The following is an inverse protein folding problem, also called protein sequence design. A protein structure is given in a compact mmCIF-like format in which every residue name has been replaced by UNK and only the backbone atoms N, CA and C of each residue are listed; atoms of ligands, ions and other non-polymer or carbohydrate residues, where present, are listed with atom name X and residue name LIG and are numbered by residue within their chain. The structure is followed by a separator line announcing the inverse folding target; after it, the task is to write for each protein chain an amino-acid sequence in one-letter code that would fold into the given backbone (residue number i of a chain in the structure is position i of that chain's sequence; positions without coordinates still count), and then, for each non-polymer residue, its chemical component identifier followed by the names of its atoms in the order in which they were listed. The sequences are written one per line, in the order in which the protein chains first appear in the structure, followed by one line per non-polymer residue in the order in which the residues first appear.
data_IF_287557358406
#
_entry.id   IF_287557358406
#
_cell.length_a   1.000
_cell.length_b   1.000
_cell.length_c   1.000
_cell.angle_alpha   90.00
_cell.angle_beta   90.00
_cell.angle_gamma   90.00
#
_symmetry.space_group_name_H-M   'P 1'
#
loop_
_entity.id
_entity.type
_entity.pdbx_description
1 polymer ?
#
# COMPACT_ATOMS: atom_id res chain seq x y z
N UNK A 1 -50.28 -3.30 3.14
CA UNK A 1 -49.39 -3.71 3.41
C UNK A 1 -47.73 -4.17 2.30
N UNK A 2 -47.54 -2.98 2.10
CA UNK A 2 -47.02 -2.65 0.55
C UNK A 2 -45.14 -1.69 0.54
N UNK A 3 -45.23 -0.81 2.08
CA UNK A 3 -44.49 0.13 1.69
C UNK A 3 -43.03 -0.44 2.40
N UNK A 4 -43.03 -1.39 3.15
CA UNK A 4 -42.00 -1.55 3.83
C UNK A 4 -40.73 -2.53 3.08
N UNK A 5 -41.15 -2.96 2.10
CA UNK A 5 -40.03 -3.48 1.30
C UNK A 5 -39.67 -2.67 0.26
N UNK A 6 -39.52 -0.86 0.43
CA UNK A 6 -39.10 0.02 -0.49
C UNK A 6 -37.93 0.77 0.31
N UNK A 7 -37.88 0.10 1.52
CA UNK A 7 -36.72 1.17 2.43
C UNK A 7 -35.33 0.23 2.52
N UNK A 8 -35.36 -1.32 2.24
CA UNK A 8 -34.19 -1.56 2.30
C UNK A 8 -33.25 -1.69 1.21
N UNK A 9 -33.99 -1.18 -0.21
CA UNK A 9 -33.59 -1.30 -1.14
C UNK A 9 -31.82 -0.52 -0.98
N UNK A 10 -31.33 0.47 -0.77
CA UNK A 10 -29.86 0.98 -0.92
C UNK A 10 -29.08 0.40 -0.07
N UNK A 11 -28.97 -0.70 0.44
CA UNK A 11 -28.27 -1.05 1.20
C UNK A 11 -27.39 -2.10 0.16
N UNK A 12 -27.89 -2.82 -0.54
CA UNK A 12 -27.58 -3.82 -1.68
C UNK A 12 -26.78 -3.61 -2.76
N UNK A 13 -26.58 -1.76 -2.79
CA UNK A 13 -25.82 -1.14 -3.93
C UNK A 13 -24.44 -0.61 -3.48
N UNK A 14 -24.12 -1.98 -2.42
CA UNK A 14 -22.50 -1.98 -2.41
C UNK A 14 -21.82 -2.51 -3.82
N UNK A 15 -21.98 -1.74 -4.54
CA UNK A 15 -21.43 -1.87 -6.05
C UNK A 15 -19.87 -1.51 -5.88
N UNK A 16 -19.30 -2.02 -5.51
CA UNK A 16 -17.92 -2.23 -5.91
C UNK A 16 -17.66 -3.11 -6.75
N UNK A 17 -18.38 -3.00 -7.92
CA UNK A 17 -18.06 -3.51 -9.11
C UNK A 17 -16.82 -3.30 -9.41
N UNK A 18 -15.80 -4.62 -9.40
CA UNK A 18 -14.77 -4.88 -9.83
C UNK A 18 -15.10 -4.43 -11.45
N UNK A 19 -14.88 -3.50 -12.08
CA UNK A 19 -15.01 -2.99 -13.67
C UNK A 19 -14.15 -3.61 -14.14
N UNK A 20 -13.68 -5.16 -14.46
CA UNK A 20 -13.77 -6.06 -15.33
C UNK A 20 -14.31 -6.13 -16.77
N UNK A 21 -14.08 -4.79 -17.39
CA UNK A 21 -14.81 -4.71 -18.68
C UNK A 21 -14.36 -6.18 -19.58
N UNK A 22 -15.33 -7.16 -20.05
CA UNK A 22 -15.00 -7.75 -20.67
C UNK A 22 -14.06 -7.15 -22.00
N UNK A 23 -14.41 -5.92 -22.49
CA UNK A 23 -13.62 -4.89 -23.81
C UNK A 23 -12.57 -5.12 -23.24
N UNK A 24 -11.92 -4.71 -21.81
CA UNK A 24 -10.47 -4.66 -21.42
C UNK A 24 -9.80 -6.02 -21.60
N UNK A 25 -10.79 -7.84 -21.54
CA UNK A 25 -10.05 -8.29 -21.88
C UNK A 25 -10.11 -9.28 -23.10
N UNK A 26 -11.09 -8.27 -23.91
CA UNK A 26 -10.77 -8.44 -25.61
C UNK A 26 -9.98 -8.04 -26.29
N UNK A 27 -9.12 -6.97 -25.89
CA UNK A 27 -7.86 -6.47 -26.18
C UNK A 27 -6.63 -7.41 -26.21
N UNK A 28 -7.24 -8.78 -26.88
CA UNK A 28 -5.97 -9.79 -27.44
C UNK A 28 -5.43 -8.92 -28.66
N UNK A 29 -4.64 -8.48 -28.57
CA UNK A 29 -3.24 -8.88 -28.52
C UNK A 29 -2.23 -8.48 -28.30
N UNK A 30 -2.29 -7.18 -28.01
CA UNK A 30 -0.61 -6.88 -27.05
C UNK A 30 -1.22 -5.81 -25.69
N UNK A 31 -1.07 -6.44 -24.48
CA UNK A 31 -0.63 -5.22 -23.08
C UNK A 31 -0.02 -4.58 -23.71
N UNK A 32 -0.46 -2.87 -23.98
CA UNK A 32 0.35 -1.92 -23.85
C UNK A 32 1.72 -1.82 -23.49
N UNK A 33 2.81 -1.09 -24.15
CA UNK A 33 4.15 -1.57 -23.09
C UNK A 33 4.71 -1.14 -22.15
N UNK A 34 4.16 -0.18 -21.63
CA UNK A 34 4.16 0.29 -20.53
C UNK A 34 3.42 -0.57 -19.52
N UNK A 35 2.41 -1.58 -19.63
CA UNK A 35 1.74 -2.20 -18.86
C UNK A 35 2.48 -3.56 -18.82
N UNK A 36 3.02 -4.21 -19.50
CA UNK A 36 3.67 -5.20 -19.43
C UNK A 36 4.41 -4.97 -17.96
N UNK A 37 5.42 -3.94 -18.11
CA UNK A 37 6.43 -3.38 -16.59
C UNK A 37 5.84 -3.58 -15.12
N UNK A 38 4.40 -3.05 -15.15
CA UNK A 38 3.40 -3.30 -14.17
C UNK A 38 3.32 -4.52 -13.81
N UNK A 39 3.05 -5.80 -14.69
CA UNK A 39 2.86 -7.49 -14.57
C UNK A 39 4.41 -7.58 -13.96
N UNK A 40 5.09 -7.43 -14.27
CA UNK A 40 6.29 -7.74 -13.61
C UNK A 40 6.77 -7.44 -12.56
N UNK A 41 6.39 -6.01 -12.12
CA UNK A 41 6.76 -5.52 -10.59
C UNK A 41 5.23 -6.08 -9.96
N UNK A 42 4.08 -6.25 -10.35
CA UNK A 42 3.17 -7.23 -9.58
C UNK A 42 3.71 -8.60 -9.31
N UNK A 43 4.24 -9.19 -10.48
CA UNK A 43 4.55 -10.40 -10.05
C UNK A 43 5.74 -10.26 -8.73
N UNK A 44 6.58 -9.46 -8.56
CA UNK A 44 7.82 -9.44 -7.70
C UNK A 44 6.78 -9.19 -6.90
N UNK A 45 6.18 -8.57 -6.48
CA UNK A 45 4.98 -8.30 -5.17
C UNK A 45 4.41 -9.13 -4.97
N UNK A 46 3.82 -9.98 -5.53
CA UNK A 46 3.16 -11.08 -5.19
C UNK A 46 3.39 -12.14 -4.96
N UNK A 47 5.04 -12.09 -4.68
CA UNK A 47 5.74 -13.66 -4.73
C UNK A 47 5.40 -13.72 -2.68
N UNK A 48 5.51 -14.69 -2.47
CA UNK A 48 5.14 -15.54 -1.12
C UNK A 48 6.05 -15.33 -0.15
N UNK A 49 6.83 -14.43 -0.32
CA UNK A 49 8.22 -14.53 0.34
C UNK A 49 8.25 -14.49 2.17
N UNK A 50 7.01 -14.17 2.73
CA UNK A 50 6.59 -13.67 3.78
C UNK A 50 7.01 -12.60 4.81
N UNK A 51 8.16 -12.01 3.39
CA UNK A 51 8.55 -10.62 4.01
C UNK A 51 6.92 -9.48 3.70
N UNK A 52 7.56 -8.45 5.06
CA UNK A 52 5.95 -7.34 4.94
C UNK A 52 6.54 -6.36 3.83
N UNK A 53 5.16 -5.93 3.42
CA UNK A 53 5.16 -5.08 2.21
C UNK A 53 6.05 -3.97 1.87
N UNK A 54 6.54 -3.38 3.09
CA UNK A 54 7.89 -2.04 3.10
C UNK A 54 9.19 -2.75 2.98
N UNK A 55 9.29 -3.51 2.72
CA UNK A 55 10.74 -4.53 2.61
C UNK A 55 10.78 -5.25 1.29
N UNK A 56 9.83 -5.01 0.49
CA UNK A 56 9.04 -6.36 -0.57
C UNK A 56 10.16 -5.92 -2.06
N UNK A 57 10.06 -4.55 -2.21
CA UNK A 57 10.86 -4.31 -3.18
C UNK A 57 12.19 -4.26 -3.22
N UNK A 58 13.00 -4.91 -2.37
CA UNK A 58 14.22 -5.68 -2.05
C UNK A 58 15.00 -4.91 -1.22
N UNK A 59 16.46 -5.10 -1.67
CA UNK A 59 17.53 -4.02 -0.57
C UNK A 59 17.84 -3.35 -0.68
N UNK A 60 17.26 -2.59 -1.29
CA UNK A 60 16.96 -0.78 -1.42
C UNK A 60 15.89 -0.56 -0.53
N UNK A 61 14.77 -0.98 -0.12
CA UNK A 61 14.08 -1.05 0.33
C UNK A 61 14.25 -1.29 2.10
N UNK A 62 14.75 -1.87 2.41
CA UNK A 62 15.81 -2.40 3.42
C UNK A 62 16.85 -1.31 3.90
N UNK A 63 17.84 -1.29 2.96
CA UNK A 63 18.74 0.17 3.19
C UNK A 63 18.16 1.37 3.84
N UNK A 64 17.40 1.81 2.96
CA UNK A 64 16.17 2.77 3.33
C UNK A 64 15.71 3.15 4.75
N UNK A 65 14.94 1.77 4.70
CA UNK A 65 14.01 1.48 6.48
C UNK A 65 15.00 1.72 7.32
N UNK A 66 16.94 1.06 7.00
CA UNK A 66 17.30 1.37 8.32
C UNK A 66 17.77 2.96 8.86
N UNK A 67 17.88 2.89 7.26
CA UNK A 67 18.67 4.55 7.87
C UNK A 67 17.82 5.43 8.04
N UNK A 68 16.22 5.39 8.22
CA UNK A 68 15.39 6.33 8.20
C UNK A 68 15.01 5.90 9.55
N UNK A 69 15.07 4.66 10.08
CA UNK A 69 14.75 4.29 11.55
C UNK A 69 16.35 4.72 12.55
N UNK A 70 17.57 4.54 11.87
CA UNK A 70 19.12 5.14 12.89
C UNK A 70 18.82 6.78 12.88
N UNK A 71 18.12 7.37 11.83
CA UNK A 71 17.66 8.77 12.02
C UNK A 71 16.90 9.12 13.35
N UNK A 72 15.81 7.94 12.98
CA UNK A 72 15.02 8.75 13.92
C UNK A 72 15.36 8.26 15.27
N UNK A 73 16.34 7.33 15.39
CA UNK A 73 16.63 6.46 16.74
C UNK A 73 17.52 7.80 17.72
N UNK A 74 18.44 8.39 16.28
CA UNK A 74 19.52 9.35 16.67
C UNK A 74 18.36 10.39 17.38
N UNK A 75 17.77 11.20 16.71
CA UNK A 75 17.19 12.56 17.02
C UNK A 75 16.42 12.36 18.28
N UNK A 76 15.61 11.07 18.22
CA UNK A 76 14.92 10.61 19.80
C UNK A 76 15.97 10.71 20.94
N UNK A 77 16.99 10.63 20.83
CA UNK A 77 18.34 10.49 21.89
C UNK A 77 18.50 12.10 21.93
N UNK A 78 18.94 12.53 21.22
CA UNK A 78 19.53 14.00 20.89
C UNK A 78 18.36 14.63 22.03
N UNK A 79 17.39 14.45 21.34
CA UNK A 79 15.82 15.26 22.09
C UNK A 79 15.69 14.94 23.78
N UNK A 80 15.67 14.15 24.07
CA UNK A 80 16.30 13.50 25.65
C UNK A 80 17.37 13.78 26.23
N UNK A 81 18.60 14.18 25.36
CA UNK A 81 19.58 14.96 25.73
C UNK A 81 19.51 15.91 26.29
N UNK A 82 18.84 17.21 25.11
CA UNK A 82 18.32 18.46 25.42
C UNK A 82 17.71 18.49 26.23
N UNK A 83 16.48 17.87 26.05
CA UNK A 83 15.61 18.12 27.41
C UNK A 83 16.14 18.07 28.83
N UNK A 84 16.97 17.04 29.24
CA UNK A 84 18.06 17.01 30.40
C UNK A 84 18.35 18.42 30.78
N UNK A 85 19.53 18.85 29.48
CA UNK A 85 20.02 19.74 30.35
C UNK A 85 19.08 21.36 29.75
N UNK A 86 17.98 20.97 29.28
CA UNK A 86 17.45 22.23 29.79
C UNK A 86 16.63 22.22 31.35
N UNK A 87 16.40 20.76 31.71
CA UNK A 87 15.92 20.68 33.13
C UNK A 87 16.41 20.93 34.33
N UNK A 88 18.18 21.13 34.19
CA UNK A 88 19.03 20.86 34.49
C UNK A 88 19.06 22.58 35.26
N UNK A 89 19.03 23.68 34.41
CA UNK A 89 18.71 24.90 34.30
C UNK A 89 17.52 25.86 35.18
#
# INVERSE_FOLDING_TARGET
MSLLRSALAPLARNSRSFVSSPASRSATDQVPSGYKQLQVRADRFNINDGKPIFVKGGSLDSILYKLTMGASLVAVIWDVVLYYDLSQR
#
